data_IF_642299128726
#
_entry.id   IF_642299128726
#
_cell.length_a   1.000
_cell.length_b   1.000
_cell.length_c   1.000
_cell.angle_alpha   90.00
_cell.angle_beta   90.00
_cell.angle_gamma   90.00
#
_symmetry.space_group_name_H-M   'P 1'
#
loop_
_entity.id
_entity.type
_entity.pdbx_description
1 polymer ?
2 non-polymer ?
#
# COMPACT_ATOMS: atom_id res chain seq x y z
N UNK A 1 4.57 -1.92 1.86
CA UNK A 1 4.82 -0.50 2.07
C UNK A 1 3.52 0.26 2.26
N UNK A 2 2.41 -0.38 1.92
CA UNK A 2 1.09 0.24 2.07
C UNK A 2 0.80 0.58 3.53
N UNK A 3 1.47 -0.12 4.44
CA UNK A 3 1.30 0.12 5.86
C UNK A 3 1.56 1.58 6.22
N UNK A 4 2.64 2.12 5.68
CA UNK A 4 2.98 3.51 5.95
C UNK A 4 3.09 4.33 4.68
N UNK A 5 2.28 3.98 3.68
CA UNK A 5 2.28 4.70 2.42
C UNK A 5 0.90 5.28 2.11
N UNK A 6 -0.01 4.42 1.68
CA UNK A 6 -1.37 4.84 1.35
C UNK A 6 -2.34 4.43 2.45
N UNK A 7 -2.86 3.20 2.34
CA UNK A 7 -3.80 2.68 3.33
C UNK A 7 -3.19 1.54 4.12
N UNK A 8 -3.66 0.32 3.86
CA UNK A 8 -3.15 -0.86 4.55
C UNK A 8 -2.65 -1.90 3.55
N UNK A 9 -3.57 -2.47 2.78
CA UNK A 9 -3.21 -3.48 1.78
C UNK A 9 -2.58 -2.83 0.56
N UNK A 10 -3.36 -1.99 -0.14
CA UNK A 10 -2.90 -1.28 -1.34
C UNK A 10 -1.86 -0.21 -1.02
N UNK A 11 -0.79 -0.18 -1.82
CA UNK A 11 0.27 0.80 -1.62
C UNK A 11 0.34 1.77 -2.79
N UNK A 12 1.22 1.46 -3.75
CA UNK A 12 1.37 2.31 -4.93
C UNK A 12 0.54 1.78 -6.10
N UNK A 13 1.16 0.95 -6.94
CA UNK A 13 0.46 0.39 -8.08
C UNK A 13 0.53 -1.12 -8.11
N UNK A 14 1.22 -1.70 -7.15
CA UNK A 14 1.37 -3.16 -7.07
C UNK A 14 0.11 -3.79 -6.50
N UNK A 15 0.28 -4.57 -5.44
CA UNK A 15 -0.85 -5.23 -4.81
C UNK A 15 -0.99 -4.88 -3.34
N UNK A 16 -0.42 -5.70 -2.48
CA UNK A 16 -0.49 -5.46 -1.04
C UNK A 16 -0.21 -6.70 -0.23
X LIG B 1 4.56 -2.79 2.87
X LIG B 1 4.29 -4.24 2.52
X LIG B 1 3.00 -4.34 1.70
X LIG B 1 2.54 -5.78 1.47
X LIG B 1 1.57 -6.24 2.51
X LIG B 1 4.75 -2.45 4.04
X LIG B 1 4.22 -4.85 3.42
X LIG B 1 5.12 -4.62 1.92
X LIG B 1 2.22 -3.81 2.21
X LIG B 1 3.17 -3.89 0.73
X LIG B 1 2.06 -5.84 0.50
X LIG B 1 3.41 -6.43 1.48
X LIG B 1 2.04 -6.20 3.50
X LIG B 1 1.27 -7.28 2.30
X LIG B 1 0.69 -5.60 2.51
#
# INVERSE_FOLDING_TARGET
VARGWKRKCPLFGKGG
LEA C2 C3 C4 C5 C6 O1 H31 H32 H41 H42 H51 H52 H61 H62 H63
#
